data_IF_122890351898
#
_entry.id   IF_122890351898
#
_cell.length_a   1.000
_cell.length_b   1.000
_cell.length_c   1.000
_cell.angle_alpha   90.00
_cell.angle_beta   90.00
_cell.angle_gamma   90.00
#
_symmetry.space_group_name_H-M   'P 1'
#
loop_
_entity.id
_entity.type
_entity.pdbx_description
1 polymer ?
#
# COMPACT_ATOMS: atom_id res chain seq x y z
N UNK A 1 -16.61 0.44 6.48
CA UNK A 1 -16.02 0.23 5.46
C UNK A 1 -16.62 -1.56 5.00
N UNK A 2 -16.74 -1.74 3.64
CA UNK A 2 -16.43 -3.07 3.10
C UNK A 2 -16.01 -4.15 3.38
N UNK A 3 -16.71 -5.35 4.00
CA UNK A 3 -15.29 -6.76 3.52
C UNK A 3 -15.29 -6.70 2.44
N UNK A 4 -13.94 -6.69 1.90
CA UNK A 4 -13.27 -7.00 -0.12
C UNK A 4 -13.19 -8.61 0.47
N UNK A 5 -13.00 -9.16 1.42
CA UNK A 5 -12.43 -10.89 1.17
C UNK A 5 -13.76 -11.83 0.86
N UNK A 6 -15.34 -10.87 0.75
CA UNK A 6 -16.30 -11.55 0.53
C UNK A 6 -16.60 -11.52 -1.28
N UNK A 7 -15.59 -10.70 -2.07
CA UNK A 7 -15.62 -10.30 -3.34
C UNK A 7 -14.82 -10.24 -4.09
N UNK A 8 -14.39 -11.21 -4.33
CA UNK A 8 -13.20 -11.62 -5.29
C UNK A 8 -13.39 -11.37 -6.28
N UNK A 9 -14.07 -11.43 -6.95
CA UNK A 9 -14.24 -11.28 -8.28
C UNK A 9 -14.92 -9.51 -8.86
N UNK A 10 -14.53 -8.59 -7.92
CA UNK A 10 -14.93 -7.34 -8.23
C UNK A 10 -14.26 -6.70 -9.23
N UNK A 11 -14.59 -6.41 -10.35
CA UNK A 11 -13.92 -5.68 -11.40
C UNK A 11 -13.71 -3.82 -11.05
N UNK A 12 -14.33 -3.48 -10.73
CA UNK A 12 -15.33 -2.41 -10.43
C UNK A 12 -15.56 -1.76 -9.62
N UNK A 13 -14.67 -0.69 -8.61
CA UNK A 13 -14.52 -0.05 -7.93
C UNK A 13 -15.15 1.54 -7.23
N UNK A 14 -16.57 1.98 -7.52
CA UNK A 14 -16.42 3.37 -6.93
C UNK A 14 -16.52 3.93 -5.70
N UNK A 15 -15.89 4.63 -4.87
CA UNK A 15 -15.55 5.21 -3.97
C UNK A 15 -15.79 6.94 -3.56
N UNK A 16 -16.14 7.38 -4.99
CA UNK A 16 -16.02 8.62 -5.30
C UNK A 16 -17.70 9.70 -4.29
N UNK A 17 -16.66 10.74 -3.89
CA UNK A 17 -17.19 11.47 -2.95
C UNK A 17 -17.79 10.44 -1.34
N UNK A 18 -17.07 10.36 -0.97
CA UNK A 18 -17.09 9.54 0.37
C UNK A 18 -16.56 10.27 1.56
N UNK A 19 -15.59 11.18 1.72
CA UNK A 19 -14.63 11.76 2.30
C UNK A 19 -13.89 11.09 2.91
N UNK A 20 -13.25 10.13 1.94
CA UNK A 20 -12.40 9.13 2.57
C UNK A 20 -11.11 9.68 3.01
N UNK A 21 -10.72 9.43 3.89
CA UNK A 21 -8.52 9.85 3.63
C UNK A 21 -7.93 9.21 3.61
N UNK A 22 -8.28 7.77 3.68
CA UNK A 22 -7.51 6.77 3.64
C UNK A 22 -8.44 5.20 2.44
N UNK A 23 -7.29 4.47 2.08
CA UNK A 23 -7.83 3.41 1.76
C UNK A 23 -7.14 2.28 2.36
N UNK A 24 -8.31 0.94 2.49
CA UNK A 24 -7.85 0.09 3.45
C UNK A 24 -6.69 -1.09 3.04
N UNK A 25 -5.96 -1.46 3.63
CA UNK A 25 -4.75 -2.43 3.21
C UNK A 25 -5.53 -3.73 2.31
N UNK A 26 -7.06 -3.68 2.44
CA UNK A 26 -7.92 -5.01 2.27
C UNK A 26 -7.95 -4.97 0.47
N UNK A 27 -7.33 -3.48 0.10
CA UNK A 27 -7.76 -3.86 -1.24
C UNK A 27 -6.97 -4.93 -2.09
N UNK A 28 -6.25 -5.17 -1.07
CA UNK A 28 -5.21 -6.49 -1.91
C UNK A 28 -5.83 -7.63 -2.30
N UNK A 29 -6.95 -8.53 -1.84
CA UNK A 29 -8.05 -9.33 -2.12
C UNK A 29 -8.24 -9.06 -3.31
N UNK A 30 -8.99 -7.83 -3.85
CA UNK A 30 -9.25 -7.63 -5.29
C UNK A 30 -8.69 -7.39 -6.09
N UNK A 31 -7.96 -9.14 -6.68
CA UNK A 31 -7.09 -9.34 -7.31
C UNK A 31 -7.28 -9.30 -9.32
N UNK A 32 -9.26 -9.03 -8.94
CA UNK A 32 -9.64 -8.91 -10.41
C UNK A 32 -10.25 -7.70 -10.95
N UNK A 33 -9.71 -6.38 -10.20
CA UNK A 33 -10.03 -4.90 -10.32
C UNK A 33 -9.49 -4.27 -11.23
N UNK A 34 -10.43 -3.92 -12.27
CA UNK A 34 -9.26 -3.19 -13.38
C UNK A 34 -10.03 -2.04 -13.19
N UNK A 35 -10.69 -1.22 -12.44
CA UNK A 35 -10.98 0.07 -12.45
C UNK A 35 -11.08 0.39 -10.51
N UNK A 36 -10.29 1.32 -10.61
CA UNK A 36 -10.33 2.27 -9.10
C UNK A 36 -11.01 3.60 -9.48
N UNK A 37 -11.95 3.94 -9.17
CA UNK A 37 -12.30 5.46 -8.57
C UNK A 37 -12.39 5.87 -7.23
N UNK A 38 -11.43 6.77 -6.99
CA UNK A 38 -11.61 7.07 -6.06
C UNK A 38 -11.56 9.13 -5.62
N UNK A 39 -12.52 9.75 -6.92
CA UNK A 39 -12.52 11.18 -6.99
C UNK A 39 -13.21 11.78 -5.73
N UNK A 40 -12.62 12.60 -5.93
CA UNK A 40 -13.44 13.78 -4.68
C UNK A 40 -13.14 12.90 -2.84
N UNK A 41 -12.64 12.41 -2.92
CA UNK A 41 -12.10 12.30 -1.43
C UNK A 41 -10.87 13.15 -0.91
N UNK A 42 -10.69 12.99 0.51
CA UNK A 42 -9.65 13.22 1.40
C UNK A 42 -7.86 13.00 1.22
N UNK A 43 -7.70 11.75 0.40
CA UNK A 43 -6.92 11.23 0.49
C UNK A 43 -5.50 11.86 0.38
N UNK A 44 -4.58 11.88 1.08
CA UNK A 44 -3.13 12.13 0.81
C UNK A 44 -2.31 11.33 0.19
N UNK A 45 -2.58 9.82 0.11
CA UNK A 45 -1.64 8.98 -0.18
C UNK A 45 -2.43 8.14 -0.40
N UNK A 46 -2.17 6.76 -0.60
CA UNK A 46 -2.17 5.45 -1.02
C UNK A 46 -1.62 4.15 -0.45
N UNK A 47 -2.20 3.21 0.27
CA UNK A 47 -1.20 2.06 0.68
C UNK A 47 -0.79 1.31 -0.45
N UNK A 48 0.50 0.69 -0.11
CA UNK A 48 1.94 0.32 -1.37
C UNK A 48 0.86 -1.08 -1.60
N UNK A 49 -0.40 -1.80 -0.75
CA UNK A 49 -1.16 -3.14 -1.54
C UNK A 49 -1.79 -2.33 -3.00
N UNK A 50 -2.28 -1.19 -3.09
CA UNK A 50 -2.61 -0.96 -4.77
C UNK A 50 -1.77 -1.35 -5.42
N UNK A 51 -0.47 -1.40 -5.42
CA UNK A 51 0.52 -1.58 -6.42
C UNK A 51 0.55 -3.06 -6.90
N UNK A 52 -0.18 -3.89 -5.27
CA UNK A 52 -1.08 -5.67 -6.04
C UNK A 52 -1.82 -5.73 -7.06
N UNK A 53 -2.69 -4.60 -7.51
CA UNK A 53 -3.51 -4.98 -8.12
C UNK A 53 -3.46 -5.13 -9.53
N UNK A 54 -3.04 -6.75 -10.01
CA UNK A 54 -2.04 -7.10 -11.39
C UNK A 54 -2.61 -6.39 -12.26
N UNK A 55 -4.25 -6.40 -12.15
CA UNK A 55 -5.68 -6.22 -13.39
C UNK A 55 -5.96 -5.02 -13.13
N UNK A 56 -5.11 -3.73 -12.47
CA UNK A 56 -5.90 -2.12 -12.21
C UNK A 56 -5.33 -1.82 -13.67
N UNK A 57 -6.32 -1.29 -14.20
CA UNK A 57 -6.01 -0.28 -15.71
C UNK A 57 -6.03 1.02 -15.87
N UNK A 58 -7.45 1.25 -14.96
CA UNK A 58 -8.04 2.59 -14.74
C UNK A 58 -8.17 3.04 -13.01
N UNK A 59 -7.09 4.00 -12.55
CA UNK A 59 -7.23 4.67 -11.33
C UNK A 59 -7.38 5.91 -11.13
N UNK A 60 -8.59 7.15 -11.01
CA UNK A 60 -9.15 7.75 -10.94
C UNK A 60 -8.69 8.42 -9.12
N UNK A 61 -7.78 9.52 -9.04
CA UNK A 61 -7.43 10.46 -7.68
C UNK A 61 -8.08 11.76 -8.15
N UNK A 62 -8.36 11.90 -8.73
CA UNK A 62 -9.20 13.50 -9.09
C UNK A 62 -9.55 14.40 -7.64
N UNK A 63 -9.39 15.20 -7.78
CA UNK A 63 -10.03 15.87 -6.60
C UNK A 63 -9.70 15.35 -5.22
N UNK A 64 -8.66 14.53 -4.84
CA UNK A 64 -8.01 14.32 -3.64
C UNK A 64 -6.99 15.47 -2.86
N UNK A 65 -6.29 15.54 -1.85
CA UNK A 65 -5.23 16.01 -1.33
C UNK A 65 -4.08 15.24 -1.63
N UNK A 66 -3.92 14.59 -2.85
CA UNK A 66 -2.37 14.07 -2.51
C UNK A 66 -1.16 14.40 -2.15
N UNK A 67 -0.48 14.08 -2.02
CA UNK A 67 0.83 14.09 -1.47
C UNK A 67 2.09 14.61 -2.89
N UNK A 68 2.87 15.24 -2.99
CA UNK A 68 2.95 16.01 -4.30
C UNK A 68 4.32 14.58 -4.90
N UNK A 69 4.35 14.05 -4.59
CA UNK A 69 5.11 12.85 -4.80
C UNK A 69 4.00 11.97 -5.80
N UNK A 70 2.87 11.34 -4.56
CA UNK A 70 1.89 10.53 -5.39
C UNK A 70 1.44 11.66 -6.79
N UNK A 71 1.20 13.14 -6.32
CA UNK A 71 0.34 13.65 -7.28
C UNK A 71 1.57 13.43 -8.95
N UNK A 72 2.40 13.96 -8.68
CA UNK A 72 3.94 13.82 -9.93
C UNK A 72 3.51 11.78 -10.70
N UNK A 73 3.70 11.27 -9.56
CA UNK A 73 3.50 10.23 -10.21
C UNK A 73 1.77 9.55 -11.12
N UNK A 74 0.98 10.62 -10.53
CA UNK A 74 -0.67 10.08 -11.02
C UNK A 74 -0.56 10.85 -12.50
N UNK A 75 0.16 11.86 -12.44
CA UNK A 75 0.43 12.88 -13.80
C UNK A 75 0.99 12.25 -14.56
N UNK A 76 1.97 10.95 -14.52
CA UNK A 76 2.69 10.15 -15.34
C UNK A 76 2.31 9.15 -16.14
N UNK A 77 0.50 8.66 -15.09
CA UNK A 77 0.27 7.36 -15.62
C UNK A 77 0.12 6.65 -14.29
N UNK A 78 -0.28 5.39 -14.56
CA UNK A 78 -0.73 4.44 -13.58
C UNK A 78 0.51 3.67 -13.54
N UNK A 79 1.44 3.14 -14.23
CA UNK A 79 2.49 2.42 -13.90
C UNK A 79 3.61 3.24 -13.15
N UNK A 80 3.93 4.76 -13.22
CA UNK A 80 4.35 5.28 -12.62
C UNK A 80 4.08 5.25 -10.83
N UNK A 81 2.40 5.25 -10.85
CA UNK A 81 1.94 5.34 -9.34
C UNK A 81 2.10 3.92 -9.07
N UNK A 82 2.40 2.84 -9.56
CA UNK A 82 2.52 1.54 -9.12
C UNK A 82 4.17 1.32 -8.36
N UNK A 83 5.19 1.95 -9.61
CA UNK A 83 6.47 1.84 -9.11
C UNK A 83 6.52 3.11 -7.79
N UNK A 84 5.87 4.50 -7.51
CA UNK A 84 6.20 5.26 -6.47
C UNK A 84 5.28 4.41 -5.20
N UNK A 85 4.21 3.11 -5.04
CA UNK A 85 3.84 2.58 -4.05
C UNK A 85 5.06 1.18 -3.57
N UNK A 86 5.68 0.88 -5.05
CA UNK A 86 6.38 -0.57 -4.54
C UNK A 86 7.53 0.20 -3.91
N UNK A 87 8.44 1.49 -4.53
CA UNK A 87 9.11 2.21 -3.76
C UNK A 87 9.17 2.65 -2.28
N UNK A 88 7.56 2.80 -2.24
CA UNK A 88 7.38 3.26 -0.67
C UNK A 88 7.37 2.02 0.13
N UNK A 89 6.58 0.98 -0.50
CA UNK A 89 6.91 -0.62 0.57
C UNK A 89 8.43 -0.41 1.00
N UNK A 90 9.10 -1.33 -0.28
CA UNK A 90 10.19 -0.83 -0.01
C UNK A 90 11.46 0.04 1.01
N UNK A 91 10.81 1.26 1.33
CA UNK A 91 11.27 1.71 1.95
C UNK A 91 10.82 1.73 3.80
N UNK A 92 9.89 1.08 3.46
CA UNK A 92 8.94 0.44 5.19
C UNK A 92 9.52 -0.84 5.47
N UNK A 93 9.85 -1.23 4.83
CA UNK A 93 10.78 -2.47 4.98
C UNK A 93 12.20 -1.88 5.53
N UNK A 94 12.96 -1.20 5.30
CA UNK A 94 13.84 -0.95 5.40
C UNK A 94 14.24 -0.35 6.94
N UNK A 95 13.24 0.73 6.60
CA UNK A 95 12.90 1.24 8.03
C UNK A 95 12.57 0.64 9.41
N UNK A 96 11.48 -0.15 9.15
CA UNK A 96 11.28 -1.11 10.07
C UNK A 96 12.29 -1.97 10.77
N UNK A 97 12.91 -2.80 9.75
CA UNK A 97 14.17 -3.30 9.99
C UNK A 97 15.52 -2.80 10.94
N UNK A 98 16.00 -1.89 10.59
CA UNK A 98 16.58 -0.66 11.10
C UNK A 98 15.94 -0.24 12.16
N UNK A 99 14.59 -0.65 13.26
CA UNK A 99 14.40 -0.04 13.94
C UNK A 99 14.21 -1.10 14.44
N UNK A 100 14.24 -2.31 14.20
CA UNK A 100 14.38 -4.03 14.89
C UNK A 100 15.84 -3.97 15.42
N UNK A 101 16.85 -3.91 14.50
CA UNK A 101 18.34 -3.49 14.92
C UNK A 101 18.69 -2.81 15.98
N UNK A 102 18.19 -1.52 16.26
CA UNK A 102 18.62 -0.72 17.39
C UNK A 102 18.32 -0.58 18.64
N UNK A 103 16.49 -1.63 18.51
CA UNK A 103 15.91 -2.00 19.38
C UNK A 103 16.42 -3.06 20.06
N UNK A 104 17.00 -4.42 19.61
CA UNK A 104 17.97 -5.30 19.18
C UNK A 104 19.71 -5.13 20.49
N UNK A 105 19.98 -3.85 20.63
CA UNK A 105 21.04 -3.85 21.10
C UNK A 105 21.21 -2.70 22.69
N UNK A 106 19.55 -2.96 23.01
CA UNK A 106 19.35 -1.59 24.19
C UNK A 106 18.81 -3.10 25.34
N UNK A 107 18.92 -4.52 25.25
CA UNK A 107 18.93 -5.75 26.10
C UNK A 107 19.83 -6.17 26.47
N UNK A 108 20.87 -5.84 27.21
CA UNK A 108 21.80 -7.17 27.51
C UNK A 108 20.95 -7.71 28.74
N UNK A 109 20.87 -8.98 27.80
CA UNK A 109 19.32 -9.91 28.99
C UNK A 109 18.74 -11.14 28.38
N UNK A 110 19.77 -11.85 27.99
CA UNK A 110 19.13 -13.29 28.35
C UNK A 110 18.66 -14.17 26.46
N UNK A 111 19.88 -14.64 26.23
CA UNK A 111 20.01 -16.26 25.26
C UNK A 111 18.50 -16.38 24.35
N UNK A 112 18.48 -16.52 23.55
CA UNK A 112 17.91 -17.88 22.95
C UNK A 112 18.11 -17.75 20.99
N UNK A 113 19.48 -17.60 20.96
CA UNK A 113 20.03 -17.92 19.55
C UNK A 113 20.52 -19.20 19.63
N UNK A 114 19.64 -20.27 18.88
CA UNK A 114 19.67 -21.61 19.04
C UNK A 114 21.16 -21.72 18.14
N UNK A 115 21.96 -22.42 18.86
CA UNK A 115 22.82 -23.30 18.10
C UNK A 115 22.44 -24.43 17.09
N UNK A 116 22.56 -23.54 16.32
CA UNK A 116 22.81 -24.68 14.66
C UNK A 116 23.46 -24.38 13.60
N UNK A 117 24.96 -24.70 14.19
CA UNK A 117 26.00 -25.05 13.05
C UNK A 117 26.26 -26.70 13.14
N UNK A 118 26.07 -27.37 12.94
CA UNK A 118 26.14 -28.99 12.25
C UNK A 118 27.46 -28.86 11.99
N UNK A 119 28.34 -29.92 12.63
CA UNK A 119 29.72 -30.79 12.40
C UNK A 119 30.95 -29.53 12.56
#
# INVERSE_FOLDING_TARGET
MPDFTSVPTLERLYLNDTNLTEVPVELNYLKKLQYLYLERNKLTDLPATVALLTELSDLCLDQNRLNPELAAAYEQGLDAVKAYLEAKAEKQIVLKEAKLILIGEGEVGKILFARRAAW
#
